data_IF_263595868672
#
_entry.id   IF_263595868672
#
_cell.length_a   1.000
_cell.length_b   1.000
_cell.length_c   1.000
_cell.angle_alpha   90.00
_cell.angle_beta   90.00
_cell.angle_gamma   90.00
#
_symmetry.space_group_name_H-M   'P 1'
#
loop_
_entity.id
_entity.type
_entity.pdbx_description
1 polymer ?
#
# COMPACT_ATOMS: atom_id res chain seq x y z
N UNK A 1 14.28 -10.38 -7.71
CA UNK A 1 14.52 -10.98 -6.79
C UNK A 1 15.94 -10.77 -6.44
N UNK A 2 16.44 -9.82 -5.61
CA UNK A 2 17.53 -9.45 -4.56
C UNK A 2 17.07 -9.22 -3.51
N UNK A 3 17.05 -10.40 -2.55
CA UNK A 3 16.97 -10.42 -1.47
C UNK A 3 18.68 -10.44 -0.93
N UNK A 4 19.36 -9.04 -0.51
CA UNK A 4 20.35 -8.73 0.23
C UNK A 4 19.88 -8.37 2.54
N UNK A 5 19.58 -9.71 2.45
CA UNK A 5 19.19 -10.11 4.00
C UNK A 5 20.37 -9.17 4.75
N UNK A 6 20.28 -8.78 5.55
CA UNK A 6 20.96 -7.56 6.68
C UNK A 6 20.64 -8.63 7.71
N UNK A 7 20.98 -9.73 7.91
CA UNK A 7 21.24 -10.74 8.32
C UNK A 7 21.80 -10.35 10.19
N UNK A 8 21.30 -10.85 11.17
CA UNK A 8 21.79 -10.37 12.31
C UNK A 8 22.93 -11.10 12.72
N UNK A 9 24.11 -11.31 12.19
CA UNK A 9 24.96 -12.13 12.39
C UNK A 9 25.48 -11.78 13.88
N UNK A 10 25.20 -12.66 14.87
CA UNK A 10 26.28 -12.67 16.11
C UNK A 10 27.38 -13.18 16.07
N UNK A 11 28.16 -12.26 16.38
CA UNK A 11 29.87 -11.94 16.13
C UNK A 11 30.76 -13.26 16.75
N UNK A 12 30.40 -14.47 15.73
CA UNK A 12 31.52 -15.74 15.90
C UNK A 12 33.05 -15.17 15.12
N UNK A 13 33.61 -14.40 15.92
CA UNK A 13 35.12 -14.71 16.30
C UNK A 13 36.28 -14.57 15.05
N UNK A 14 35.96 -13.50 14.48
CA UNK A 14 37.18 -13.22 12.58
C UNK A 14 38.60 -13.32 13.51
N UNK A 15 39.40 -13.62 13.11
CA UNK A 15 40.83 -13.51 13.96
C UNK A 15 40.98 -12.06 13.69
N UNK A 16 42.12 -11.89 14.54
CA UNK A 16 42.25 -10.34 14.85
C UNK A 16 43.24 -9.70 13.69
N UNK A 17 42.68 -8.88 12.89
CA UNK A 17 43.49 -7.71 11.72
C UNK A 17 44.73 -7.22 12.61
N UNK A 18 45.93 -7.06 11.97
CA UNK A 18 46.87 -6.88 12.38
C UNK A 18 47.28 -5.10 12.51
N UNK A 19 45.92 -4.48 12.34
CA UNK A 19 46.28 -3.24 12.68
C UNK A 19 44.52 -2.82 12.68
N UNK A 20 44.26 -2.38 13.51
CA UNK A 20 42.49 -2.13 14.21
C UNK A 20 41.75 -1.19 13.98
N UNK A 21 41.26 -1.59 12.43
CA UNK A 21 40.31 0.04 12.18
C UNK A 21 39.43 -0.48 12.85
N UNK A 22 38.47 0.61 13.85
CA UNK A 22 37.72 0.51 13.67
C UNK A 22 36.57 0.63 12.72
N UNK A 23 35.30 0.17 12.87
CA UNK A 23 33.93 0.48 11.81
C UNK A 23 34.14 1.70 11.32
N UNK A 24 33.93 2.63 10.52
CA UNK A 24 33.72 3.89 9.90
C UNK A 24 32.79 4.70 11.40
N UNK A 25 32.70 5.36 12.28
CA UNK A 25 32.14 6.06 13.01
C UNK A 25 30.74 6.54 12.39
N UNK A 26 29.71 5.78 12.62
CA UNK A 26 28.63 6.48 12.05
C UNK A 26 28.18 7.06 13.42
N UNK A 27 28.09 8.69 13.13
CA UNK A 27 27.56 10.02 13.35
C UNK A 27 25.86 9.51 13.16
N UNK A 28 25.48 9.18 11.49
CA UNK A 28 24.19 9.66 11.49
C UNK A 28 23.71 8.57 10.86
N UNK A 29 22.35 7.86 11.07
CA UNK A 29 21.87 6.98 10.33
C UNK A 29 20.80 7.47 9.71
N UNK A 30 20.67 6.92 8.45
CA UNK A 30 19.19 7.25 8.13
C UNK A 30 18.32 6.17 7.38
N UNK A 31 17.61 6.54 7.57
CA UNK A 31 16.79 5.23 7.37
C UNK A 31 15.46 5.12 6.23
N UNK A 32 16.31 4.83 5.11
CA UNK A 32 15.53 5.41 3.91
C UNK A 32 14.32 3.95 3.31
N UNK A 33 14.10 3.26 4.14
CA UNK A 33 13.53 2.28 3.58
C UNK A 33 12.34 2.02 3.06
N UNK A 34 11.52 3.46 2.59
CA UNK A 34 10.14 3.44 1.89
C UNK A 34 9.11 3.23 2.80
N UNK A 35 7.75 2.94 2.61
CA UNK A 35 6.56 2.11 3.03
C UNK A 35 5.94 1.17 2.62
N UNK A 36 5.07 0.28 3.19
CA UNK A 36 4.47 -0.50 2.55
C UNK A 36 3.23 -0.14 1.94
N UNK A 37 2.40 -0.73 1.70
CA UNK A 37 1.60 -1.18 0.74
C UNK A 37 0.51 -0.85 1.42
N UNK A 38 -0.76 -0.27 1.24
CA UNK A 38 -1.98 0.00 1.56
C UNK A 38 -2.29 -1.66 1.57
N UNK A 39 -2.44 -2.48 1.11
CA UNK A 39 -2.53 -3.75 1.22
C UNK A 39 -2.15 -4.40 2.39
N UNK A 40 -1.45 -4.15 2.61
CA UNK A 40 -0.38 -4.71 3.56
C UNK A 40 -0.71 -4.31 5.13
N UNK A 41 -1.41 -3.05 5.36
CA UNK A 41 -2.21 -2.03 6.33
C UNK A 41 -3.76 -3.20 6.39
N UNK A 42 -4.25 -3.23 5.40
CA UNK A 42 -5.72 -4.06 5.43
C UNK A 42 -4.93 -5.85 5.78
N UNK A 43 -3.78 -6.12 5.26
CA UNK A 43 -3.88 -7.06 5.64
C UNK A 43 -3.83 -7.63 7.31
N UNK A 44 -2.95 -6.64 8.00
CA UNK A 44 -3.00 -6.63 9.44
C UNK A 44 -4.00 -6.32 10.20
N UNK A 45 -4.72 -5.70 9.93
CA UNK A 45 -5.75 -4.89 10.76
C UNK A 45 -7.25 -5.51 10.10
N UNK A 46 -7.47 -5.69 9.00
CA UNK A 46 -9.04 -6.38 8.69
C UNK A 46 -8.55 -8.01 8.70
N UNK A 47 -8.07 -8.37 7.63
CA UNK A 47 -7.60 -10.06 7.14
C UNK A 47 -6.80 -10.28 5.87
N UNK A 48 -6.04 -11.70 6.21
CA UNK A 48 -5.49 -11.44 4.85
C UNK A 48 -6.39 -11.89 3.47
N UNK A 49 -7.44 -12.45 3.62
CA UNK A 49 -8.79 -12.40 2.85
C UNK A 49 -9.12 -11.33 2.05
N UNK A 50 -9.14 -10.85 2.92
CA UNK A 50 -9.57 -8.74 2.14
C UNK A 50 -8.76 -8.37 1.63
N UNK A 51 -6.85 -8.44 2.50
CA UNK A 51 -6.45 -8.31 1.81
C UNK A 51 -5.73 -9.04 0.06
N UNK A 52 -6.26 -10.20 -0.21
CA UNK A 52 -6.23 -11.05 -1.46
C UNK A 52 -7.36 -10.59 -2.15
N UNK A 53 -8.23 -9.67 -1.62
CA UNK A 53 -9.67 -9.08 -2.83
C UNK A 53 -9.26 -7.95 -3.27
N UNK A 54 -8.94 -7.26 -2.68
CA UNK A 54 -8.77 -5.88 -2.83
C UNK A 54 -7.70 -5.51 -4.45
N UNK A 55 -8.45 -4.83 -5.22
CA UNK A 55 -7.70 -4.46 -6.43
C UNK A 55 -6.40 -3.71 -6.41
N UNK A 56 -5.95 -3.07 -7.19
CA UNK A 56 -4.74 -1.90 -7.28
C UNK A 56 -5.59 -1.23 -6.42
N UNK A 57 -4.41 -0.50 -6.03
CA UNK A 57 -4.55 0.50 -4.96
C UNK A 57 -3.54 1.88 -5.14
N UNK A 58 -2.97 1.72 -6.41
CA UNK A 58 -2.41 2.75 -7.10
C UNK A 58 -2.52 2.62 -8.48
N UNK A 59 -1.91 3.31 -9.04
CA UNK A 59 -1.38 3.55 -10.75
C UNK A 59 -2.81 4.29 -10.85
N UNK A 60 -2.82 4.08 -12.64
CA UNK A 60 -3.52 4.60 -12.95
C UNK A 60 -4.44 3.79 -14.19
N UNK A 61 -6.18 4.08 -13.74
CA UNK A 61 -6.94 2.77 -14.82
C UNK A 61 -7.46 3.47 -15.95
N UNK A 62 -7.98 2.85 -16.76
CA UNK A 62 -8.65 3.29 -18.05
C UNK A 62 -9.03 5.10 -18.34
N UNK A 63 -9.75 4.94 -17.01
CA UNK A 63 -10.12 6.49 -16.96
C UNK A 63 -9.49 8.07 -16.46
N UNK A 64 -8.28 7.00 -15.95
CA UNK A 64 -6.96 7.86 -15.57
C UNK A 64 -6.66 8.40 -14.20
N UNK A 65 -7.51 7.53 -13.18
CA UNK A 65 -7.97 7.65 -11.73
C UNK A 65 -7.35 6.78 -11.04
N UNK A 66 -6.68 7.12 -9.87
CA UNK A 66 -5.70 5.88 -9.02
C UNK A 66 -7.67 4.97 -8.47
N UNK A 67 -7.58 3.40 -9.34
CA UNK A 67 -8.24 2.45 -8.75
C UNK A 67 -8.01 2.21 -7.36
N UNK A 68 -9.50 1.64 -6.89
CA UNK A 68 -9.44 1.24 -5.49
C UNK A 68 -9.45 2.42 -4.20
N UNK A 69 -9.17 3.67 -4.50
CA UNK A 69 -8.83 4.32 -3.57
C UNK A 69 -10.06 5.36 -4.07
N UNK A 70 -11.18 5.94 -3.06
CA UNK A 70 -11.98 6.76 -3.36
C UNK A 70 -13.35 6.11 -3.89
N UNK A 71 -13.01 4.62 -4.68
CA UNK A 71 -13.72 4.51 -5.41
C UNK A 71 -13.93 2.99 -4.69
N UNK A 72 -14.63 1.94 -5.23
CA UNK A 72 -14.96 0.43 -5.10
C UNK A 72 -13.50 -0.23 -4.96
N UNK A 73 -13.29 -0.41 -3.92
CA UNK A 73 -12.17 -1.53 -3.76
C UNK A 73 -11.56 -2.98 -4.28
N UNK A 74 -13.14 -3.52 -4.85
CA UNK A 74 -13.04 -4.91 -5.22
C UNK A 74 -13.63 -6.09 -4.07
N UNK A 75 -13.97 -5.60 -3.06
CA UNK A 75 -14.44 -6.23 -2.03
C UNK A 75 -15.60 -5.31 -1.20
N UNK A 76 -16.89 -6.00 -1.38
CA UNK A 76 -18.10 -5.28 -1.15
C UNK A 76 -17.97 -5.13 0.47
N UNK A 77 -18.85 -3.98 0.03
CA UNK A 77 -19.17 -2.84 1.29
C UNK A 77 -17.75 -2.38 2.09
N UNK A 78 -16.78 -2.30 1.26
CA UNK A 78 -15.10 -2.05 1.79
C UNK A 78 -14.93 -1.28 0.31
N UNK A 79 -14.75 0.21 1.45
CA UNK A 79 -13.73 1.50 0.44
C UNK A 79 -12.70 1.78 1.59
N UNK A 80 -11.81 2.38 0.47
CA UNK A 80 -10.26 2.66 0.87
C UNK A 80 -10.44 4.13 0.90
N UNK A 81 -10.41 4.85 2.04
CA UNK A 81 -10.05 6.18 1.63
C UNK A 81 -8.23 6.63 2.26
N UNK A 82 -7.73 6.80 1.52
CA UNK A 82 -6.39 7.03 1.83
C UNK A 82 -5.28 7.92 0.51
N UNK A 83 -4.61 8.67 1.02
CA UNK A 83 -3.97 10.15 0.50
C UNK A 83 -3.94 11.31 1.30
N UNK A 84 -3.32 11.99 0.68
CA UNK A 84 -3.32 13.57 1.62
C UNK A 84 -4.39 13.85 1.56
N UNK A 85 -4.58 15.42 2.58
CA UNK A 85 -5.42 16.26 2.72
C UNK A 85 -6.53 17.02 2.00
N UNK A 86 -5.42 17.15 0.87
CA UNK A 86 -6.19 17.65 -0.82
C UNK A 86 -7.38 16.75 -1.43
N UNK A 87 -6.78 15.56 -1.50
CA UNK A 87 -7.30 14.60 -2.04
C UNK A 87 -9.10 13.89 -1.09
N UNK A 88 -8.12 14.22 0.20
CA UNK A 88 -9.53 13.63 1.19
C UNK A 88 -11.01 14.44 1.23
N UNK A 89 -10.31 15.83 1.25
CA UNK A 89 -11.60 17.26 1.15
C UNK A 89 -11.91 17.15 -0.47
N UNK A 90 -11.40 16.55 -1.51
CA UNK A 90 -12.16 16.44 -3.01
C UNK A 90 -13.06 15.11 -2.87
N UNK A 91 -12.59 13.79 -2.28
CA UNK A 91 -13.39 12.92 -2.56
C UNK A 91 -14.15 12.46 -1.14
N UNK A 92 -14.09 12.84 -0.26
CA UNK A 92 -14.79 12.21 0.64
C UNK A 92 -16.17 12.14 0.66
N UNK A 93 -16.81 13.75 0.41
CA UNK A 93 -18.21 13.87 -0.29
C UNK A 93 -18.31 12.65 -1.25
N UNK A 94 -17.78 12.66 -2.36
CA UNK A 94 -17.96 11.67 -3.47
C UNK A 94 -18.45 10.65 -2.84
N UNK A 95 -17.23 9.64 -2.10
CA UNK A 95 -17.08 8.09 -1.48
C UNK A 95 -18.77 8.22 -0.39
N UNK A 96 -18.99 9.11 0.09
CA UNK A 96 -19.85 9.08 1.04
C UNK A 96 -21.36 8.77 0.31
N UNK A 97 -21.59 9.66 -0.80
CA UNK A 97 -22.46 9.52 -1.52
C UNK A 97 -22.40 7.83 -2.27
N UNK A 98 -21.34 7.85 -2.56
CA UNK A 98 -21.40 5.85 -3.62
C UNK A 98 -21.74 5.25 -2.51
N UNK A 99 -21.65 5.86 -0.95
CA UNK A 99 -22.18 4.10 0.20
C UNK A 99 -23.49 4.50 0.51
N UNK A 100 -23.76 5.77 0.12
CA UNK A 100 -25.34 6.32 0.67
C UNK A 100 -26.12 5.54 -0.80
N UNK A 101 -25.95 5.87 -1.80
CA UNK A 101 -26.49 4.87 -3.04
C UNK A 101 -26.51 3.41 -3.09
N UNK A 102 -25.25 3.07 -2.35
CA UNK A 102 -25.41 1.41 -1.95
C UNK A 102 -26.77 1.03 -1.18
N UNK A 103 -26.50 2.00 -0.19
CA UNK A 103 -27.09 1.62 1.45
C UNK A 103 -28.83 1.33 0.56
N UNK A 104 -29.18 3.00 -0.12
CA UNK A 104 -30.53 2.84 -0.46
C UNK A 104 -31.14 1.70 -1.62
N UNK A 105 -29.87 0.78 -1.93
CA UNK A 105 -30.35 -0.35 -3.17
C UNK A 105 -30.32 0.51 -4.25
N UNK A 106 -29.82 1.46 -4.74
CA UNK A 106 -29.94 2.54 -6.23
C UNK A 106 -28.62 2.17 -6.94
N UNK A 107 -28.14 1.53 -6.58
CA UNK A 107 -26.83 1.04 -7.61
C UNK A 107 -27.15 -0.79 -7.48
N UNK A 108 -27.41 -1.05 -8.76
CA UNK A 108 -27.64 -2.53 -8.86
C UNK A 108 -26.47 -3.38 -8.95
N UNK A 109 -25.38 -2.95 -9.68
CA UNK A 109 -23.52 -3.63 -9.79
C UNK A 109 -22.93 -2.28 -9.63
N UNK A 110 -21.96 -2.22 -8.36
CA UNK A 110 -21.02 -1.48 -8.15
C UNK A 110 -20.26 -1.68 -9.52
N UNK A 111 -19.57 -0.97 -9.77
CA UNK A 111 -18.46 -1.22 -11.00
C UNK A 111 -17.27 -1.57 -10.29
N UNK A 112 -16.80 -3.10 -10.04
CA UNK A 112 -15.92 -3.20 -9.24
C UNK A 112 -14.48 -3.30 -10.17
N UNK A 113 -13.15 -2.57 -10.32
CA UNK A 113 -12.08 -2.48 -11.08
C UNK A 113 -12.02 -3.80 -11.24
N UNK A 114 -12.24 -4.60 -12.52
CA UNK A 114 -11.38 -5.62 -13.15
C UNK A 114 -10.43 -5.94 -12.55
N UNK A 115 -10.12 -7.34 -11.48
CA UNK A 115 -8.98 -7.20 -10.53
C UNK A 115 -7.72 -7.38 -11.19
N UNK A 116 -6.92 -6.48 -11.23
CA UNK A 116 -5.34 -6.37 -11.66
C UNK A 116 -5.05 -6.02 -12.73
N UNK A 117 -5.63 -5.50 -13.76
CA UNK A 117 -5.34 -4.41 -14.76
C UNK A 117 -5.23 -3.43 -14.32
N UNK A 118 -4.08 -2.56 -14.64
CA UNK A 118 -3.66 -1.15 -14.58
C UNK A 118 -3.06 -0.92 -15.76
N UNK A 119 -3.50 0.26 -16.18
CA UNK A 119 -3.25 1.04 -17.95
C UNK A 119 -1.53 0.84 -17.43
N UNK A 120 -1.41 1.87 -16.60
CA UNK A 120 0.09 2.52 -15.64
C UNK A 120 0.00 2.17 -14.37
N UNK A 121 1.40 1.20 -13.82
CA UNK A 121 1.63 1.04 -12.34
C UNK A 121 2.25 1.43 -12.16
N UNK A 122 2.98 2.84 -13.05
CA UNK A 122 4.53 3.83 -12.07
C UNK A 122 3.22 5.38 -11.35
N UNK A 123 2.33 5.16 -11.58
CA UNK A 123 1.04 6.14 -10.86
C UNK A 123 1.08 5.47 -9.65
#
# INVERSE_FOLDING_TARGET
>A
MLEGSFGARRPSRLPPPSSRTSPPSTEIIVLATGYTSQRETVRRVISEDVANRIGPCWGKDAQGEIPGVWRNSGVPRFMIASVNLFQSRCYSKHTAMLIQLQELGLVKDPVYPDHKKLVDPRF
#
